data_IF_931499069468
#
_entry.id   IF_931499069468
#
_cell.length_a   1.000
_cell.length_b   1.000
_cell.length_c   1.000
_cell.angle_alpha   90.00
_cell.angle_beta   90.00
_cell.angle_gamma   90.00
#
_symmetry.space_group_name_H-M   'P 1'
#
loop_
_entity.id
_entity.type
_entity.pdbx_description
1 polymer ?
#
# COMPACT_ATOMS: atom_id res chain seq x y z
N UNK A 1 22.04 -28.63 -25.96
CA UNK A 1 21.28 -28.06 -25.05
C UNK A 1 20.88 -27.06 -25.30
N UNK A 2 19.91 -26.20 -25.17
CA UNK A 2 19.46 -25.02 -25.58
C UNK A 2 19.24 -24.22 -24.19
N UNK A 3 20.27 -23.51 -24.02
CA UNK A 3 20.59 -22.85 -22.56
C UNK A 3 19.74 -21.66 -22.24
N UNK A 4 18.69 -22.10 -21.35
CA UNK A 4 17.58 -21.50 -20.80
C UNK A 4 18.19 -20.20 -20.20
N UNK A 5 16.95 -18.98 -20.96
CA UNK A 5 16.72 -17.64 -20.70
C UNK A 5 16.46 -17.37 -18.93
N UNK A 6 17.19 -16.41 -18.62
CA UNK A 6 16.61 -16.48 -17.26
C UNK A 6 16.74 -14.90 -16.78
N UNK A 7 15.55 -14.28 -16.24
CA UNK A 7 14.87 -13.29 -15.83
C UNK A 7 16.13 -12.74 -14.86
N UNK A 8 16.84 -11.93 -14.76
CA UNK A 8 17.64 -11.20 -14.01
C UNK A 8 16.97 -10.88 -12.49
N UNK A 9 16.08 -10.40 -12.74
CA UNK A 9 15.24 -9.47 -11.27
C UNK A 9 14.35 -11.19 -10.45
N UNK A 10 13.16 -11.74 -11.41
CA UNK A 10 12.73 -13.08 -10.52
C UNK A 10 13.27 -14.07 -10.73
N UNK A 11 14.23 -14.23 -11.05
CA UNK A 11 14.91 -15.86 -11.71
C UNK A 11 14.24 -16.52 -12.77
N UNK A 12 12.75 -16.61 -13.05
CA UNK A 12 11.90 -17.06 -13.97
C UNK A 12 13.22 -17.64 -15.05
N UNK A 13 12.52 -18.78 -15.51
CA UNK A 13 13.57 -19.37 -16.28
C UNK A 13 12.51 -19.70 -17.85
N UNK A 14 13.14 -19.91 -19.20
CA UNK A 14 12.48 -19.28 -20.25
C UNK A 14 13.25 -20.54 -20.97
N UNK A 15 12.46 -21.34 -21.64
CA UNK A 15 12.89 -21.79 -22.87
C UNK A 15 13.58 -21.10 -24.19
N UNK A 16 12.80 -20.13 -24.63
CA UNK A 16 12.59 -19.10 -25.72
C UNK A 16 13.37 -18.13 -25.03
N UNK A 17 13.90 -17.16 -25.92
CA UNK A 17 14.42 -15.62 -25.49
C UNK A 17 12.57 -15.04 -25.54
N UNK A 18 11.95 -15.09 -26.50
CA UNK A 18 11.12 -13.96 -26.95
C UNK A 18 9.75 -13.96 -25.71
N UNK A 19 9.84 -15.24 -25.12
CA UNK A 19 9.23 -15.17 -24.24
C UNK A 19 9.75 -14.52 -22.70
N UNK A 20 11.04 -14.30 -22.56
CA UNK A 20 11.55 -13.43 -21.27
C UNK A 20 11.21 -12.04 -22.10
N UNK A 21 11.55 -11.76 -22.86
CA UNK A 21 10.96 -10.34 -23.49
C UNK A 21 9.65 -10.34 -22.87
N UNK A 22 8.38 -11.23 -23.07
CA UNK A 22 7.29 -10.97 -22.81
C UNK A 22 7.02 -11.29 -21.49
N UNK A 23 7.82 -11.62 -20.58
CA UNK A 23 7.89 -11.63 -19.24
C UNK A 23 8.54 -10.26 -18.68
N UNK A 24 9.28 -9.86 -19.45
CA UNK A 24 9.81 -8.23 -18.71
C UNK A 24 8.29 -7.79 -19.28
N UNK A 25 7.98 -7.41 -20.53
CA UNK A 25 7.03 -6.61 -20.45
C UNK A 25 5.71 -6.49 -19.59
N UNK A 26 5.68 -7.70 -18.99
CA UNK A 26 4.29 -7.49 -18.13
C UNK A 26 4.44 -7.91 -16.80
N UNK A 27 5.58 -7.83 -16.51
CA UNK A 27 6.04 -7.96 -14.68
C UNK A 27 6.86 -6.85 -14.14
N UNK A 28 6.85 -6.06 -15.49
CA UNK A 28 7.62 -5.00 -15.23
C UNK A 28 8.60 -4.50 -13.32
N UNK A 29 9.61 -5.16 -13.77
CA UNK A 29 10.71 -5.45 -12.39
C UNK A 29 10.92 -4.05 -11.93
N UNK A 30 10.69 -3.61 -11.03
CA UNK A 30 11.10 -2.62 -10.28
C UNK A 30 12.38 -2.29 -9.34
N UNK A 31 13.32 -1.54 -8.87
CA UNK A 31 14.42 -1.35 -8.08
C UNK A 31 13.07 -1.43 -6.49
N UNK A 32 12.04 -0.85 -6.90
CA UNK A 32 11.26 -0.60 -5.71
C UNK A 32 10.74 -1.92 -5.56
N UNK A 33 10.61 -3.29 -6.14
CA UNK A 33 9.74 -4.33 -5.14
C UNK A 33 10.47 -5.22 -4.31
N UNK A 34 9.69 -5.66 -3.62
CA UNK A 34 10.69 -6.39 -2.43
C UNK A 34 11.11 -7.63 -2.97
N UNK A 35 12.49 -7.60 -2.35
CA UNK A 35 13.60 -8.30 -2.72
C UNK A 35 14.29 -9.56 -1.55
N UNK A 36 14.54 -10.57 -1.84
CA UNK A 36 15.04 -11.51 -1.02
C UNK A 36 16.55 -10.66 -0.30
N UNK A 37 16.78 -10.64 0.51
CA UNK A 37 18.17 -10.50 1.45
C UNK A 37 19.25 -11.12 1.34
N UNK A 38 18.89 -12.31 0.61
CA UNK A 38 19.36 -13.76 0.56
C UNK A 38 20.36 -13.98 -1.16
N UNK A 39 19.28 -14.04 -1.57
CA UNK A 39 19.36 -14.25 -2.95
C UNK A 39 19.66 -13.36 -4.18
N UNK A 40 19.21 -12.20 -3.75
CA UNK A 40 18.38 -11.10 -4.52
C UNK A 40 17.59 -11.07 -5.15
N UNK A 41 16.31 -11.96 -5.51
CA UNK A 41 15.37 -12.26 -6.13
C UNK A 41 14.21 -10.92 -5.85
N UNK A 42 13.63 -10.46 -6.87
CA UNK A 42 12.35 -9.89 -6.70
C UNK A 42 11.66 -10.68 -6.62
N UNK A 43 10.22 -9.98 -5.71
CA UNK A 43 8.87 -10.55 -5.63
C UNK A 43 8.27 -9.43 -5.60
N UNK A 44 6.95 -9.06 -6.31
CA UNK A 44 5.80 -8.27 -6.43
C UNK A 44 5.09 -8.16 -5.48
N UNK A 45 4.98 -8.85 -4.65
CA UNK A 45 4.13 -8.79 -3.13
C UNK A 45 5.15 -9.09 -2.19
N UNK A 46 5.03 -8.40 -0.74
CA UNK A 46 5.60 -8.62 0.40
C UNK A 46 4.87 -10.25 0.33
N UNK A 47 3.75 -10.92 0.27
CA UNK A 47 3.15 -12.13 0.36
C UNK A 47 3.90 -12.87 -0.81
N UNK A 48 4.63 -12.36 -1.64
CA UNK A 48 5.50 -13.49 -2.51
C UNK A 48 7.16 -13.26 -2.17
N UNK A 49 7.19 -12.22 -1.29
CA UNK A 49 8.98 -12.55 -0.30
C UNK A 49 8.65 -13.46 0.64
N UNK A 50 7.20 -13.55 1.55
CA UNK A 50 7.19 -14.16 2.57
C UNK A 50 7.38 -15.93 2.20
N UNK A 51 6.21 -16.02 0.72
CA UNK A 51 6.23 -17.32 0.23
C UNK A 51 7.55 -17.81 0.15
N UNK A 52 8.59 -17.22 -0.92
CA UNK A 52 9.99 -17.70 -0.82
C UNK A 52 10.68 -17.48 0.18
N UNK A 53 10.23 -17.11 1.59
CA UNK A 53 11.33 -17.61 2.68
C UNK A 53 11.05 -18.69 3.54
N UNK A 54 9.88 -18.69 3.62
CA UNK A 54 9.02 -19.07 4.29
C UNK A 54 7.65 -20.51 3.95
N UNK A 55 7.07 -20.31 2.74
CA UNK A 55 6.22 -21.29 1.94
C UNK A 55 6.79 -22.68 1.56
N UNK A 56 5.79 -23.23 0.77
CA UNK A 56 5.71 -24.75 0.85
C UNK A 56 7.31 -25.00 -0.17
N UNK A 57 7.51 -24.21 -0.50
CA UNK A 57 8.90 -24.72 -1.76
C UNK A 57 9.77 -23.39 -1.64
N UNK A 58 10.46 -23.07 -0.46
CA UNK A 58 11.81 -22.21 -0.55
C UNK A 58 12.94 -22.40 -1.16
N UNK A 59 13.18 -21.55 -1.39
CA UNK A 59 15.43 -22.12 -2.04
C UNK A 59 15.92 -22.54 -0.63
N UNK A 60 16.28 -23.69 -0.51
CA UNK A 60 17.14 -23.79 0.80
C UNK A 60 18.15 -23.23 1.57
N UNK A 61 19.08 -22.34 1.01
CA UNK A 61 19.78 -21.43 1.41
C UNK A 61 18.56 -20.64 1.98
N UNK A 62 17.92 -20.17 1.20
CA UNK A 62 17.33 -18.85 1.49
C UNK A 62 16.23 -18.60 2.63
N UNK A 63 15.58 -20.07 2.79
CA UNK A 63 14.92 -20.53 3.80
C UNK A 63 15.66 -20.84 5.12
N UNK A 64 17.31 -21.56 4.96
CA UNK A 64 18.03 -21.86 6.17
C UNK A 64 18.62 -20.05 7.05
N UNK A 65 18.80 -19.27 6.16
CA UNK A 65 19.06 -18.03 6.16
C UNK A 65 18.06 -17.26 6.91
N UNK A 66 16.33 -17.67 6.52
CA UNK A 66 15.96 -16.07 6.94
C UNK A 66 15.55 -17.55 8.75
N UNK A 67 15.48 -18.63 8.55
CA UNK A 67 15.12 -19.34 10.07
C UNK A 67 16.38 -19.14 10.83
N UNK A 68 17.56 -18.65 10.41
CA UNK A 68 18.42 -18.29 11.68
C UNK A 68 18.24 -17.10 12.01
N UNK A 69 18.49 -15.93 11.00
CA UNK A 69 18.85 -14.57 11.05
C UNK A 69 17.43 -13.65 10.69
N UNK A 70 16.38 -14.34 9.95
CA UNK A 70 15.52 -13.41 9.80
C UNK A 70 14.26 -13.00 10.61
N UNK A 71 13.95 -12.07 10.29
CA UNK A 71 12.86 -10.98 10.96
C UNK A 71 11.46 -11.51 10.32
N UNK A 72 10.28 -12.03 10.68
CA UNK A 72 8.89 -12.83 10.30
C UNK A 72 8.07 -11.11 10.18
N UNK A 73 8.26 -10.02 10.67
CA UNK A 73 7.62 -8.58 10.14
C UNK A 73 8.08 -7.95 9.10
N UNK A 74 10.09 -8.22 9.25
CA UNK A 74 10.27 -7.26 8.38
C UNK A 74 10.70 -7.66 7.01
N UNK A 75 10.98 -9.22 6.88
CA UNK A 75 11.03 -9.99 5.62
C UNK A 75 12.98 -9.88 5.45
N UNK A 76 13.32 -8.86 6.16
CA UNK A 76 14.72 -8.91 6.40
C UNK A 76 15.82 -10.04 6.96
N UNK A 77 16.52 -10.60 6.48
CA UNK A 77 17.77 -11.20 6.88
C UNK A 77 18.74 -10.49 7.85
N UNK A 78 19.20 -10.52 8.89
CA UNK A 78 20.48 -9.29 9.44
C UNK A 78 21.83 -9.70 9.64
N UNK A 79 22.75 -8.92 8.74
CA UNK A 79 23.95 -9.24 8.12
C UNK A 79 24.47 -7.80 8.77
N UNK A 80 25.85 -7.56 10.08
CA UNK A 80 26.32 -9.02 10.93
C UNK A 80 26.30 -9.55 12.29
N UNK A 81 26.26 -10.61 12.83
CA UNK A 81 25.58 -11.22 13.92
C UNK A 81 25.92 -10.15 15.12
N UNK A 82 25.67 -8.87 15.54
CA UNK A 82 26.01 -8.09 16.39
C UNK A 82 24.27 -8.16 17.03
N UNK A 83 23.79 -8.94 17.62
CA UNK A 83 22.17 -9.25 18.05
C UNK A 83 21.92 -8.22 19.03
N UNK A 84 22.52 -6.79 18.95
CA UNK A 84 21.67 -5.48 19.46
C UNK A 84 21.11 -5.04 18.30
N UNK A 85 19.56 -5.25 19.22
CA UNK A 85 18.26 -4.17 18.71
C UNK A 85 18.42 -4.14 16.46
N UNK A 86 17.99 -5.62 16.03
CA UNK A 86 16.86 -5.13 14.90
C UNK A 86 15.67 -3.99 15.16
N UNK A 87 15.82 -3.17 15.02
CA UNK A 87 14.67 -1.79 15.37
C UNK A 87 14.10 -2.27 13.59
N UNK A 88 12.74 -2.97 13.92
CA UNK A 88 12.21 -3.06 12.56
C UNK A 88 11.44 -1.59 12.01
N UNK A 89 12.21 -1.15 11.06
CA UNK A 89 11.83 0.37 10.88
C UNK A 89 9.74 0.47 10.40
N UNK A 90 9.41 0.55 11.38
CA UNK A 90 7.53 0.26 11.32
C UNK A 90 7.54 1.87 11.48
N UNK A 91 8.58 2.76 11.78
CA UNK A 91 8.64 4.34 12.38
C UNK A 91 9.50 5.06 11.34
N UNK A 92 9.25 5.61 10.02
CA UNK A 92 10.06 6.35 9.39
C UNK A 92 9.41 8.00 10.33
N UNK A 93 10.71 8.26 10.22
CA UNK A 93 10.39 9.59 10.92
C UNK A 93 8.88 10.61 10.38
N UNK A 94 8.14 10.86 11.44
CA UNK A 94 7.16 11.96 10.53
C UNK A 94 7.37 13.13 9.57
N UNK A 95 6.98 12.59 8.51
CA UNK A 95 7.00 13.99 7.64
C UNK A 95 5.70 15.16 7.48
N UNK A 96 5.44 16.39 7.94
CA UNK A 96 4.73 17.71 7.98
C UNK A 96 3.65 17.45 6.15
N UNK A 97 2.28 16.75 6.70
CA UNK A 97 1.30 16.93 5.88
C UNK A 97 1.01 15.35 5.56
N UNK A 98 1.07 14.01 6.28
CA UNK A 98 0.07 12.92 5.97
C UNK A 98 -0.93 12.48 7.08
N UNK A 99 -2.07 12.83 6.84
CA UNK A 99 -3.21 12.25 7.32
C UNK A 99 -3.95 10.50 6.84
N UNK A 100 -4.40 10.04 8.46
CA UNK A 100 -4.83 8.95 7.76
C UNK A 100 -6.63 8.76 8.31
N UNK A 101 -7.11 8.19 7.42
CA UNK A 101 -8.58 8.22 7.34
C UNK A 101 -9.18 7.11 7.23
N UNK A 102 -10.45 6.77 8.53
CA UNK A 102 -11.37 5.30 8.63
C UNK A 102 -12.26 5.80 9.02
N UNK A 103 -13.40 4.77 7.95
CA UNK A 103 -14.90 5.14 8.53
C UNK A 103 -15.31 3.88 8.81
N UNK A 104 -16.72 3.78 9.80
CA UNK A 104 -17.41 2.66 10.32
C UNK A 104 -18.23 2.99 9.67
N UNK A 105 -19.07 1.71 8.48
CA UNK A 105 -20.27 1.36 7.77
C UNK A 105 -21.24 1.25 8.90
N UNK A 106 -22.61 1.57 8.64
CA UNK A 106 -24.00 0.71 9.25
C UNK A 106 -24.45 0.45 7.72
N UNK A 107 -25.45 -0.42 7.97
CA UNK A 107 -26.27 -1.06 6.70
C UNK A 107 -27.52 -0.11 6.44
N UNK A 108 -27.68 0.33 5.56
CA UNK A 108 -28.80 1.67 5.47
C UNK A 108 -29.89 0.93 4.03
N UNK A 109 -31.03 0.99 3.49
CA UNK A 109 -31.75 0.81 2.29
C UNK A 109 -32.60 -0.29 2.60
N UNK A 110 -33.59 -0.56 2.09
CA UNK A 110 -34.66 -2.03 2.84
C UNK A 110 -34.14 -3.02 3.05
N UNK A 111 -33.25 -3.51 2.96
CA UNK A 111 -32.40 -4.82 3.08
C UNK A 111 -31.31 -4.72 4.55
N UNK A 112 -30.66 -3.40 4.33
CA UNK A 112 -29.22 -3.11 4.87
C UNK A 112 -28.21 -3.73 4.25
N UNK A 113 -28.11 -3.53 3.18
CA UNK A 113 -27.11 -4.13 2.39
C UNK A 113 -26.23 -2.62 1.66
N UNK A 114 -26.64 -1.47 1.77
CA UNK A 114 -26.26 -0.45 1.51
C UNK A 114 -25.47 0.03 2.45
N UNK A 115 -24.26 0.17 2.58
CA UNK A 115 -22.88 0.97 3.31
C UNK A 115 -23.26 2.28 3.57
N UNK A 116 -23.02 2.94 4.63
CA UNK A 116 -23.12 4.36 4.68
C UNK A 116 -22.23 4.93 6.03
N UNK A 117 -21.93 5.32 6.22
CA UNK A 117 -20.57 5.92 7.08
C UNK A 117 -21.34 6.58 8.14
N UNK A 118 -21.66 6.33 9.49
CA UNK A 118 -22.16 6.40 10.39
C UNK A 118 -20.66 6.83 11.80
N UNK A 119 -19.47 6.64 11.45
CA UNK A 119 -18.22 7.35 12.54
C UNK A 119 -17.29 7.34 11.36
N UNK A 120 -16.67 8.48 11.42
CA UNK A 120 -15.51 9.08 10.77
C UNK A 120 -13.98 9.02 11.68
N UNK A 121 -13.19 9.05 11.62
CA UNK A 121 -11.76 8.93 12.41
C UNK A 121 -10.58 9.81 11.36
N UNK A 122 -9.63 10.48 11.47
CA UNK A 122 -8.69 11.08 10.85
C UNK A 122 -7.27 11.31 12.11
N UNK A 123 -6.55 10.48 11.55
CA UNK A 123 -5.38 10.41 12.58
C UNK A 123 -4.15 11.20 11.97
N UNK A 124 -3.60 11.99 12.41
CA UNK A 124 -2.43 12.34 11.89
C UNK A 124 -0.96 11.61 11.65
N UNK A 125 0.29 11.86 11.63
CA UNK A 125 1.19 11.16 11.62
C UNK A 125 2.36 11.04 13.01
N UNK A 126 1.31 11.33 14.12
CA UNK A 126 1.54 11.40 15.29
C UNK A 126 0.94 10.23 15.76
N UNK A 127 -0.29 9.98 14.81
CA UNK A 127 -0.95 9.10 15.58
C UNK A 127 -1.57 9.28 16.42
N UNK A 128 -2.16 10.91 16.86
CA UNK A 128 -2.91 11.77 17.14
C UNK A 128 -4.26 11.80 16.06
N UNK A 129 -5.46 11.84 17.67
CA UNK A 129 -6.84 12.07 16.78
C UNK A 129 -6.96 13.38 16.55
N UNK A 130 -6.92 13.66 14.98
CA UNK A 130 -7.58 15.07 14.43
C UNK A 130 -8.85 15.13 14.31
N UNK A 131 -9.56 14.24 14.14
CA UNK A 131 -11.17 14.39 14.19
C UNK A 131 -11.90 13.03 14.23
N UNK A 132 -12.68 12.65 15.38
CA UNK A 132 -13.47 11.72 15.42
C UNK A 132 -14.88 12.12 16.05
N UNK A 133 -15.33 11.59 14.94
CA UNK A 133 -17.41 12.17 14.97
C UNK A 133 -17.95 11.25 14.45
N UNK A 134 -18.91 10.94 14.89
CA UNK A 134 -20.25 10.23 14.61
C UNK A 134 -21.00 11.19 13.37
N UNK A 135 -21.29 10.40 12.32
CA UNK A 135 -21.81 10.86 10.95
C UNK A 135 -23.64 10.35 10.86
N UNK A 136 -24.42 10.92 11.01
CA UNK A 136 -26.21 11.07 10.46
C UNK A 136 -25.95 10.50 9.02
N UNK A 137 -26.30 9.49 8.82
CA UNK A 137 -26.50 9.05 7.45
C UNK A 137 -28.25 9.71 7.17
N UNK A 138 -28.11 10.11 5.55
CA UNK A 138 -29.45 10.32 4.74
C UNK A 138 -30.40 9.39 4.73
N UNK A 139 -30.02 8.43 4.76
CA UNK A 139 -30.58 7.06 4.41
C UNK A 139 -30.99 6.35 6.01
N UNK A 140 -32.09 6.38 6.00
CA UNK A 140 -32.28 5.49 7.39
C UNK A 140 -31.71 3.97 7.34
N UNK A 141 -30.89 4.13 8.89
CA UNK A 141 -30.42 2.62 8.92
C UNK A 141 -30.99 2.30 9.66
N UNK A 142 -31.09 0.75 8.62
CA UNK A 142 -32.03 -0.27 8.93
C UNK A 142 -31.13 -1.57 9.49
N UNK A 143 -29.69 -1.28 9.52
CA UNK A 143 -28.72 -2.65 10.31
C UNK A 143 -27.85 -1.66 11.06
N UNK A 144 -27.59 -1.52 12.26
CA UNK A 144 -26.12 -0.83 13.16
C UNK A 144 -24.85 -1.78 13.13
N UNK A 145 -25.03 -2.90 12.62
CA UNK A 145 -24.10 -3.91 12.64
C UNK A 145 -23.14 -3.74 14.32
N UNK A 146 -24.07 -3.76 15.23
CA UNK A 146 -23.75 -3.49 16.83
C UNK A 146 -22.69 -4.19 16.44
N UNK A 147 -22.15 -5.37 16.57
CA UNK A 147 -21.17 -6.47 17.05
C UNK A 147 -20.12 -6.42 16.57
N UNK A 148 -19.84 -5.04 15.21
CA UNK A 148 -18.39 -4.96 14.60
C UNK A 148 -18.53 -3.38 14.54
N UNK A 149 -19.66 -2.88 14.80
CA UNK A 149 -19.52 -1.10 15.55
C UNK A 149 -19.59 -0.50 16.27
N UNK A 150 -20.17 -0.76 17.46
CA UNK A 150 -20.55 -0.56 18.61
C UNK A 150 -21.81 1.06 18.70
N UNK A 151 -21.93 1.19 17.12
CA UNK A 151 -23.09 2.01 16.87
C UNK A 151 -24.22 2.27 16.74
N UNK A 152 -25.12 2.67 17.87
CA UNK A 152 -26.34 2.87 18.53
C UNK A 152 -27.07 3.90 17.88
N UNK A 153 -28.15 3.77 17.97
CA UNK A 153 -29.09 4.82 17.33
C UNK A 153 -28.85 6.12 18.21
N UNK A 154 -29.31 5.78 19.13
CA UNK A 154 -28.31 7.32 20.20
C UNK A 154 -27.35 8.05 19.84
N UNK A 155 -26.03 7.25 19.16
CA UNK A 155 -24.67 8.17 18.83
C UNK A 155 -25.08 9.20 17.63
N UNK A 156 -26.60 8.85 16.51
CA UNK A 156 -26.40 9.23 15.57
C UNK A 156 -27.65 10.14 15.33
N UNK A 157 -28.56 10.59 16.47
CA UNK A 157 -29.28 11.78 16.30
C UNK A 157 -29.01 12.88 16.04
N UNK A 158 -27.86 13.67 16.99
CA UNK A 158 -27.53 14.86 16.82
C UNK A 158 -26.06 14.75 16.34
N UNK A 159 -25.61 13.67 15.84
CA UNK A 159 -24.21 13.64 15.03
C UNK A 159 -24.48 14.68 14.15
N UNK A 160 -23.05 15.01 12.81
CA UNK A 160 -22.85 15.28 11.62
C UNK A 160 -23.54 15.06 10.76
N UNK A 161 -23.75 15.77 9.68
CA UNK A 161 -24.41 15.20 8.36
C UNK A 161 -23.13 14.50 7.42
N UNK A 162 -23.35 14.24 6.52
CA UNK A 162 -22.00 13.70 6.03
C UNK A 162 -21.39 14.93 5.06
N UNK A 163 -21.90 16.06 4.71
CA UNK A 163 -21.58 17.09 4.12
C UNK A 163 -21.15 17.89 4.85
N UNK A 164 -21.65 17.69 6.23
CA UNK A 164 -20.68 18.36 7.21
C UNK A 164 -19.04 17.65 7.91
N UNK A 165 -19.09 16.49 8.15
CA UNK A 165 -18.36 15.37 8.06
C UNK A 165 -16.98 15.53 6.91
N UNK A 166 -17.65 15.58 5.90
CA UNK A 166 -16.64 15.39 4.42
C UNK A 166 -16.28 17.00 4.58
N UNK A 167 -16.69 18.00 4.83
CA UNK A 167 -16.35 19.52 4.99
C UNK A 167 -15.15 19.72 5.62
N UNK A 168 -14.95 19.04 7.01
CA UNK A 168 -14.06 18.89 7.88
C UNK A 168 -12.90 18.32 7.53
N UNK A 169 -13.12 17.13 6.99
CA UNK A 169 -12.00 15.62 6.45
C UNK A 169 -11.15 17.02 5.28
N UNK A 170 -11.79 17.19 4.31
CA UNK A 170 -11.55 18.06 3.87
C UNK A 170 -10.99 19.26 3.69
N UNK A 171 -11.30 20.58 4.63
CA UNK A 171 -10.23 21.16 5.22
C UNK A 171 -8.87 20.99 5.65
N UNK A 172 -9.29 19.78 6.58
CA UNK A 172 -7.84 19.06 6.77
C UNK A 172 -6.71 18.71 6.21
N UNK A 173 -7.26 17.91 4.99
CA UNK A 173 -6.44 17.68 3.87
C UNK A 173 -6.17 18.58 2.75
N UNK A 174 -6.63 19.88 2.79
CA UNK A 174 -6.25 21.00 2.12
C UNK A 174 -5.37 21.77 2.80
N UNK A 175 -4.98 22.03 3.96
CA UNK A 175 -4.07 22.64 4.57
C UNK A 175 -4.55 23.57 4.53
N UNK A 176 -5.81 24.60 4.00
CA UNK A 176 -6.12 26.21 3.99
C UNK A 176 -5.61 26.45 2.19
N UNK A 177 -5.21 25.42 1.30
CA UNK A 177 -5.43 25.76 -0.07
C UNK A 177 -6.79 25.32 -0.81
N UNK A 178 -7.13 26.71 -1.71
CA UNK A 178 -8.22 26.03 -2.11
C UNK A 178 -8.59 25.05 -3.41
N UNK A 179 -9.38 23.94 -3.33
CA UNK A 179 -9.66 22.40 -4.06
C UNK A 179 -8.62 22.77 -5.21
N UNK A 180 -9.23 23.76 -6.16
CA UNK A 180 -8.55 23.56 -7.18
C UNK A 180 -7.33 23.77 -7.54
N UNK A 181 -6.21 24.52 -6.22
CA UNK A 181 -4.67 23.96 -6.56
C UNK A 181 -4.21 22.72 -5.79
N UNK A 182 -4.97 22.06 -5.08
CA UNK A 182 -5.11 20.47 -4.84
C UNK A 182 -4.79 19.47 -5.91
N UNK A 183 -5.06 20.24 -7.38
CA UNK A 183 -4.48 19.38 -8.35
C UNK A 183 -3.23 19.55 -8.95
N UNK A 184 -2.59 20.44 -8.26
CA UNK A 184 -0.89 20.81 -8.87
C UNK A 184 -0.43 20.06 -7.93
N UNK A 185 0.71 19.59 -8.23
CA UNK A 185 1.93 18.75 -7.11
C UNK A 185 2.98 19.55 -6.37
N UNK A 186 2.33 21.45 -6.31
CA UNK A 186 3.45 21.72 -5.58
C UNK A 186 2.35 22.41 -4.52
N UNK A 187 1.59 21.70 -4.03
CA UNK A 187 0.47 22.44 -2.99
C UNK A 187 0.63 21.89 -1.53
N UNK A 188 -0.22 22.63 -0.33
CA UNK A 188 -0.01 22.27 0.61
C UNK A 188 -0.86 21.16 1.13
N UNK A 189 -1.67 20.40 0.11
CA UNK A 189 -2.88 19.99 0.72
C UNK A 189 -1.81 18.42 0.89
N UNK A 190 -2.38 17.94 1.97
CA UNK A 190 -1.80 16.55 2.72
C UNK A 190 -1.70 15.35 1.44
N UNK A 191 -1.01 14.52 2.06
CA UNK A 191 -1.02 13.04 1.43
C UNK A 191 -2.36 12.22 2.21
N UNK A 192 -3.33 11.60 2.03
CA UNK A 192 -4.48 10.55 2.41
C UNK A 192 -4.02 8.93 2.54
N UNK A 193 -3.74 8.49 3.61
CA UNK A 193 -3.98 7.30 3.66
C UNK A 193 -4.73 6.56 4.24
N UNK A 194 -5.08 5.55 3.96
CA UNK A 194 -6.38 4.63 4.16
C UNK A 194 -6.08 3.23 3.82
N UNK A 195 -7.32 2.20 3.71
CA UNK A 195 -7.24 1.15 3.26
C UNK A 195 -8.81 0.81 2.54
N UNK A 196 -8.91 0.64 1.22
CA UNK A 196 -9.84 1.04 0.43
C UNK A 196 -10.53 2.37 0.27
N UNK A 197 -10.03 3.07 0.32
CA UNK A 197 -10.19 4.98 0.38
C UNK A 197 -11.62 4.85 -0.62
N UNK A 198 -11.22 5.00 -1.54
CA UNK A 198 -12.80 4.66 -2.74
C UNK A 198 -13.96 4.74 -2.12
N UNK A 199 -14.09 3.83 -1.18
CA UNK A 199 -15.23 3.30 -0.18
C UNK A 199 -15.61 4.48 1.03
N UNK A 200 -14.60 4.82 1.57
CA UNK A 200 -14.51 5.65 2.61
C UNK A 200 -14.84 7.02 1.78
N UNK A 201 -14.48 7.34 0.46
CA UNK A 201 -14.87 8.42 0.45
C UNK A 201 -15.97 9.10 -0.62
N UNK A 202 -16.52 7.76 -0.98
CA UNK A 202 -17.68 7.81 -1.70
C UNK A 202 -18.75 7.88 -0.57
N UNK A 203 -18.57 7.21 0.38
CA UNK A 203 -19.45 7.42 1.64
C UNK A 203 -19.74 8.62 2.18
N UNK A 204 -18.39 9.47 2.28
CA UNK A 204 -18.48 10.83 2.80
C UNK A 204 -19.18 12.11 1.69
N UNK A 205 -19.42 11.31 0.60
CA UNK A 205 -19.47 12.00 -0.84
C UNK A 205 -18.60 12.89 -0.86
N UNK A 206 -17.36 12.90 -0.93
CA UNK A 206 -15.91 13.08 -1.52
C UNK A 206 -15.15 12.36 -2.65
N UNK A 207 -14.36 13.61 -3.13
CA UNK A 207 -13.44 12.83 -3.77
C UNK A 207 -12.23 13.37 -3.65
N UNK A 208 -10.89 12.80 -3.84
CA UNK A 208 -9.62 13.10 -3.25
C UNK A 208 -8.93 13.28 -4.60
N UNK A 209 -8.02 14.26 -5.00
CA UNK A 209 -7.00 13.69 -6.05
C UNK A 209 -5.94 12.14 -6.07
N UNK A 210 -5.88 11.45 -7.32
CA UNK A 210 -5.30 9.86 -7.04
C UNK A 210 -3.75 10.03 -6.59
N UNK A 211 -3.04 11.31 -6.88
CA UNK A 211 -1.60 11.15 -6.76
C UNK A 211 -1.19 11.63 -5.43
N UNK A 212 -2.38 12.12 -4.52
CA UNK A 212 -2.20 12.50 -2.96
C UNK A 212 -2.66 10.91 -1.83
N UNK A 213 -3.36 10.34 -2.39
CA UNK A 213 -4.09 8.92 -1.94
C UNK A 213 -3.23 8.08 -2.00
N UNK A 214 -2.80 7.63 -0.61
CA UNK A 214 -1.90 6.33 -0.68
C UNK A 214 -2.92 4.76 0.14
N UNK A 215 -3.54 4.65 -0.78
CA UNK A 215 -4.22 3.09 -0.72
C UNK A 215 -4.02 2.03 -0.51
N UNK A 216 -3.78 1.41 1.10
CA UNK A 216 -3.13 0.34 1.34
C UNK A 216 -3.76 -1.50 0.80
N UNK A 217 -4.77 -0.96 0.44
CA UNK A 217 -5.39 -2.22 -0.49
C UNK A 217 -4.95 -2.32 -2.30
N UNK A 218 -4.71 -1.81 -2.46
CA UNK A 218 -4.14 -1.23 -4.12
C UNK A 218 -2.72 -0.78 -4.20
N UNK A 219 -2.25 -1.01 -3.18
CA UNK A 219 -0.28 -0.62 -3.04
C UNK A 219 0.20 -2.27 -3.42
N UNK A 220 0.30 -2.20 -5.16
CA UNK A 220 1.14 -4.03 -5.22
C UNK A 220 1.75 -4.40 -4.12
N UNK A 221 2.96 -3.85 -3.46
CA UNK A 221 3.57 -4.59 -2.69
C UNK A 221 2.84 -5.46 -1.58
N UNK A 222 1.65 -4.54 -0.92
CA UNK A 222 0.72 -5.27 -0.31
C UNK A 222 -0.55 -6.38 -1.00
N UNK A 223 -0.93 -6.37 -2.00
CA UNK A 223 -1.26 -7.13 -2.67
C UNK A 223 -0.94 -8.59 -2.78
N UNK A 224 -2.04 -9.14 -2.54
CA UNK A 224 -2.17 -10.67 -2.66
C UNK A 224 -1.30 -11.32 -4.06
N UNK A 225 -0.47 -11.92 -3.90
CA UNK A 225 0.67 -12.98 -4.91
C UNK A 225 -0.33 -13.56 -5.68
N UNK A 226 -1.28 -14.47 -5.60
CA UNK A 226 -2.30 -15.32 -6.13
C UNK A 226 -3.56 -15.24 -7.20
N UNK A 227 -3.42 -13.15 -7.00
CA UNK A 227 -4.34 -12.56 -7.66
C UNK A 227 -4.09 -10.94 -7.62
N UNK A 228 -3.13 -10.66 -8.54
CA UNK A 228 -3.06 -8.63 -8.17
C UNK A 228 -4.09 -7.81 -8.26
N UNK A 229 -5.38 -8.07 -8.88
CA UNK A 229 -6.19 -8.08 -8.53
C UNK A 229 -7.21 -7.50 -7.19
N UNK A 230 -6.80 -8.63 -6.25
CA UNK A 230 -7.41 -8.96 -4.71
C UNK A 230 -5.95 -8.17 -3.86
N UNK A 231 -7.30 -7.47 -2.90
CA UNK A 231 -6.51 -6.96 -1.66
C UNK A 231 -6.08 -7.68 -0.46
N UNK A 232 -5.26 -7.97 -0.09
CA UNK A 232 -5.37 -8.11 1.65
C UNK A 232 -6.20 -7.50 2.48
N UNK A 233 -7.01 -8.20 3.75
CA UNK A 233 -7.46 -7.57 4.40
C UNK A 233 -6.71 -6.76 5.67
N UNK A 234 -7.02 -5.44 5.74
CA UNK A 234 -6.21 -4.75 7.24
C UNK A 234 -5.81 -5.38 8.09
N UNK A 235 -6.86 -6.67 8.45
CA UNK A 235 -6.83 -7.06 9.60
C UNK A 235 -5.36 -8.22 9.30
N UNK A 236 -5.29 -8.71 8.15
CA UNK A 236 -3.92 -9.82 7.67
C UNK A 236 -2.51 -8.54 7.54
N UNK A 237 -2.95 -7.80 6.90
CA UNK A 237 -1.60 -6.55 6.59
C UNK A 237 -1.01 -6.57 7.74
N UNK A 238 -1.79 -5.93 9.12
CA UNK A 238 -1.11 -5.64 10.00
C UNK A 238 -0.80 -6.34 11.36
N UNK A 239 -1.49 -7.81 11.19
CA UNK A 239 -0.69 -9.02 11.62
C UNK A 239 0.46 -9.63 11.12
N UNK A 240 0.53 -9.60 9.81
CA UNK A 240 1.41 -10.26 9.26
C UNK A 240 2.62 -9.28 8.88
N UNK A 241 2.89 -7.91 8.89
CA UNK A 241 3.63 -6.61 8.61
C UNK A 241 3.88 -5.64 9.95
N UNK A 242 3.16 -5.60 10.70
CA UNK A 242 3.34 -5.07 12.13
C UNK A 242 3.37 -5.34 13.30
N UNK A 243 2.62 -6.82 13.67
CA UNK A 243 3.14 -8.03 14.50
C UNK A 243 1.70 -7.62 15.80
N UNK A 244 1.01 -7.26 15.35
CA UNK A 244 -0.21 -6.94 16.25
C UNK A 244 -1.93 -7.07 15.32
N UNK A 245 -2.64 -7.83 16.53
CA UNK A 245 -4.03 -7.33 15.58
C UNK A 245 -4.77 -6.34 16.27
N UNK A 246 -6.12 -6.20 15.00
CA UNK A 246 -7.05 -5.37 14.81
C UNK A 246 -8.35 -6.22 14.46
N UNK A 247 -9.20 -5.44 14.82
CA UNK A 247 -10.36 -5.97 14.29
C UNK A 247 -10.76 -7.59 14.90
N UNK A 248 -10.67 -7.47 16.05
CA UNK A 248 -10.64 -9.11 17.07
C UNK A 248 -11.96 -9.01 16.62
N UNK A 249 -12.55 -10.54 16.75
CA UNK A 249 -13.60 -11.18 17.09
C UNK A 249 -13.90 -11.15 18.47
N UNK A 250 -15.03 -10.62 18.09
CA UNK A 250 -16.28 -9.98 19.97
C UNK A 250 -15.97 -9.19 20.34
N UNK A 251 -15.37 -8.11 19.99
CA UNK A 251 -15.10 -6.68 20.07
C UNK A 251 -15.46 -5.85 18.84
N UNK A 252 -16.06 -4.27 19.54
CA UNK A 252 -16.10 -3.20 18.74
C UNK A 252 -14.77 -3.02 18.03
N UNK A 253 -14.78 -2.82 16.80
CA UNK A 253 -14.01 -1.94 15.88
C UNK A 253 -14.13 -0.81 15.85
N UNK A 254 -12.88 0.00 16.36
CA UNK A 254 -12.93 1.64 16.48
C UNK A 254 -11.62 1.97 15.19
N UNK A 255 -12.51 3.10 14.41
CA UNK A 255 -12.04 3.35 13.09
C UNK A 255 -10.34 4.05 13.60
N UNK A 256 -10.42 4.53 14.60
CA UNK A 256 -8.94 4.82 15.42
C UNK A 256 -8.01 3.64 15.16
N UNK A 257 -8.01 2.52 15.17
CA UNK A 257 -7.30 0.83 14.83
C UNK A 257 -6.81 1.24 13.32
N UNK A 258 -8.21 0.86 12.44
CA UNK A 258 -7.66 0.89 11.04
C UNK A 258 -6.85 2.36 10.73
N UNK A 259 -7.34 3.34 11.11
CA UNK A 259 -6.17 4.69 10.44
C UNK A 259 -4.63 4.56 10.93
N UNK A 260 -4.70 4.26 12.11
CA UNK A 260 -3.43 3.75 12.88
C UNK A 260 -2.80 3.03 11.73
N UNK A 261 -3.44 1.34 12.14
CA UNK A 261 -2.57 0.52 11.06
C UNK A 261 -2.56 0.50 9.36
N UNK A 262 -3.26 1.44 8.49
CA UNK A 262 -3.03 1.94 7.47
C UNK A 262 -1.98 2.46 7.49
N UNK A 263 -1.70 3.90 8.25
CA UNK A 263 -0.45 4.60 8.36
C UNK A 263 0.81 4.22 8.85
N UNK A 264 0.96 3.03 9.48
CA UNK A 264 1.97 2.39 10.19
C UNK A 264 2.19 1.37 8.77
N UNK A 265 1.62 0.67 8.36
CA UNK A 265 1.86 -0.06 7.01
C UNK A 265 2.23 1.28 5.68
N UNK A 266 1.72 2.59 5.63
CA UNK A 266 2.35 3.04 4.87
C UNK A 266 3.64 3.73 5.13
N UNK A 267 3.98 4.38 6.69
CA UNK A 267 5.01 4.35 6.72
C UNK A 267 6.09 3.65 7.01
N UNK A 268 6.19 2.14 6.61
CA UNK A 268 6.59 0.84 6.53
C UNK A 268 7.25 0.98 4.78
N UNK A 269 6.42 1.30 4.66
CA UNK A 269 6.50 1.03 2.85
C UNK A 269 7.35 2.34 2.43
N UNK A 270 7.15 3.50 2.99
CA UNK A 270 8.15 4.60 2.82
C UNK A 270 9.44 4.78 3.32
N UNK A 271 9.26 4.20 4.19
CA UNK A 271 10.86 3.75 5.05
C UNK A 271 11.47 2.40 4.29
N UNK A 272 10.36 1.71 3.44
CA UNK A 272 11.47 0.64 2.83
C UNK A 272 12.69 0.81 1.56
N UNK A 273 13.76 1.13 2.10
CA UNK A 273 14.78 1.35 1.95
C UNK A 273 15.54 2.96 1.01
N UNK A 274 16.77 3.57 1.72
CA UNK A 274 16.93 4.93 1.06
C UNK A 274 17.59 4.63 -0.13
N UNK A 275 17.54 5.49 -1.53
CA UNK A 275 17.81 5.61 -2.72
C UNK A 275 18.87 6.65 -2.41
N UNK A 276 19.99 5.37 -3.36
CA UNK A 276 20.94 5.99 -3.87
C UNK A 276 20.51 7.07 -5.33
N UNK A 277 20.34 8.05 -4.94
CA UNK A 277 19.86 9.27 -6.07
C UNK A 277 20.46 9.17 -7.53
N UNK A 278 20.80 8.21 -8.07
CA UNK A 278 21.29 8.51 -9.37
C UNK A 278 20.03 8.37 -10.56
N UNK A 279 19.22 7.71 -10.51
CA UNK A 279 18.29 7.77 -11.92
C UNK A 279 16.99 8.83 -11.29
N UNK A 280 17.15 9.78 -10.73
CA UNK A 280 16.31 10.49 -10.90
C UNK A 280 16.07 11.84 -11.73
N UNK A 281 15.98 11.01 -12.60
CA UNK A 281 15.54 12.30 -14.34
C UNK A 281 14.08 12.42 -13.83
N UNK A 282 13.05 11.68 -13.29
CA UNK A 282 12.11 11.80 -13.30
C UNK A 282 11.32 12.75 -11.96
N UNK A 283 10.94 13.71 -12.33
CA UNK A 283 10.22 14.70 -11.28
C UNK A 283 9.16 13.94 -10.40
N UNK A 284 8.95 13.73 -9.36
CA UNK A 284 8.52 13.18 -7.78
C UNK A 284 7.26 12.73 -7.94
N UNK A 285 6.24 13.62 -9.18
CA UNK A 285 4.76 13.32 -9.39
C UNK A 285 4.42 12.89 -11.21
N UNK A 286 5.70 12.32 -11.47
CA UNK A 286 5.76 11.78 -13.18
C UNK A 286 4.77 10.83 -13.54
N UNK A 287 3.92 10.33 -13.91
CA UNK A 287 3.32 8.95 -14.03
C UNK A 287 4.06 7.99 -14.36
N UNK A 288 4.46 7.24 -13.67
CA UNK A 288 5.35 6.09 -14.60
C UNK A 288 5.06 5.67 -16.00
N UNK A 289 7.06 5.81 -16.39
CA UNK A 289 6.56 5.49 -18.10
C UNK A 289 5.61 4.44 -18.55
N UNK A 290 5.23 4.29 -19.49
CA UNK A 290 3.61 3.08 -20.04
C UNK A 290 4.60 1.76 -20.12
N UNK A 291 4.58 1.04 -19.86
CA UNK A 291 5.33 -0.75 -20.36
C UNK A 291 5.40 -0.69 -21.51
N UNK A 292 4.71 0.04 -22.46
CA UNK A 292 4.85 0.24 -23.98
C UNK A 292 6.22 0.73 -24.03
N UNK A 293 6.17 2.18 -23.53
CA UNK A 293 7.73 2.51 -23.80
C UNK A 293 8.44 2.52 -23.72
N UNK A 294 8.50 1.15 -22.42
CA UNK A 294 10.08 0.56 -22.11
C UNK A 294 10.27 -0.38 -22.97
N UNK A 295 9.29 -0.98 -23.46
CA UNK A 295 9.53 -2.51 -24.51
C UNK A 295 8.77 -2.42 -25.15
N UNK A 296 8.86 -1.42 -26.40
CA UNK A 296 7.98 -1.38 -27.61
C UNK A 296 7.85 -2.29 -28.81
N UNK A 297 7.09 -2.57 -29.09
CA UNK A 297 6.56 -4.38 -29.62
C UNK A 297 7.52 -4.23 -30.67
N UNK A 298 7.67 -2.86 -31.54
CA UNK A 298 8.31 -2.78 -33.17
C UNK A 298 10.24 -2.98 -32.32
N UNK A 299 10.57 -2.63 -31.29
CA UNK A 299 11.98 -3.30 -31.24
C UNK A 299 11.85 -4.59 -30.36
N UNK A 300 11.27 -6.20 -30.99
CA UNK A 300 11.44 -7.17 -30.30
C UNK A 300 12.41 -7.52 -30.94
N UNK A 301 12.77 -7.69 -32.20
CA UNK A 301 14.65 -8.17 -32.00
C UNK A 301 15.84 -7.96 -31.83
N UNK A 302 15.70 -6.16 -31.59
CA UNK A 302 16.37 -5.74 -30.63
C UNK A 302 17.06 -6.40 -29.26
N UNK A 303 15.39 -6.35 -28.28
CA UNK A 303 15.21 -7.06 -26.99
C UNK A 303 15.69 -8.51 -27.10
N UNK A 304 15.51 -9.34 -27.94
CA UNK A 304 16.07 -10.55 -28.13
C UNK A 304 17.24 -10.76 -28.03
N UNK A 305 18.08 -9.55 -28.52
CA UNK A 305 19.71 -9.26 -28.64
C UNK A 305 20.42 -9.04 -26.99
N UNK A 306 19.50 -8.33 -26.24
CA UNK A 306 20.11 -7.81 -24.84
C UNK A 306 19.92 -9.14 -23.87
N UNK A 307 21.16 -8.99 -23.25
CA UNK A 307 20.94 -9.37 -21.90
C UNK A 307 20.23 -9.03 -21.25
N UNK A 308 19.44 -10.63 -20.03
CA UNK A 308 18.79 -10.49 -18.78
C UNK A 308 18.83 -9.11 -17.70
N UNK A 309 20.13 -8.87 -17.83
CA UNK A 309 20.97 -7.92 -17.29
C UNK A 309 20.17 -5.72 -17.70
N UNK A 310 21.00 -5.93 -19.24
CA UNK A 310 20.24 -4.75 -19.66
C UNK A 310 18.63 -4.73 -20.10
N UNK A 311 18.07 -5.83 -20.26
CA UNK A 311 16.75 -5.88 -20.38
C UNK A 311 15.85 -5.38 -18.63
N UNK A 312 17.24 -5.80 -17.63
CA UNK A 312 15.99 -5.53 -16.06
C UNK A 312 16.76 -3.88 -16.38
N UNK A 313 17.56 -3.05 -16.76
CA UNK A 313 17.93 -1.80 -16.87
C UNK A 313 16.57 -1.00 -17.44
N UNK A 314 16.12 -1.66 -18.53
CA UNK A 314 15.00 -1.05 -19.13
C UNK A 314 14.09 -1.10 -18.74
N UNK A 315 13.56 -1.40 -17.23
CA UNK A 315 12.29 -1.90 -16.86
C UNK A 315 11.97 -0.97 -15.74
N UNK A 316 10.51 0.01 -15.51
CA UNK A 316 10.61 0.43 -14.45
C UNK A 316 9.29 0.34 -14.29
N UNK A 317 9.06 0.62 -12.32
CA UNK A 317 8.50 0.43 -12.11
C UNK A 317 6.37 0.72 -12.58
N UNK A 318 5.88 -0.04 -12.58
CA UNK A 318 4.00 0.19 -13.53
C UNK A 318 3.37 1.04 -12.33
N UNK A 319 3.72 0.81 -10.81
CA UNK A 319 3.10 2.14 -9.62
C UNK A 319 4.02 2.86 -9.16
N UNK A 320 3.37 3.83 -8.36
CA UNK A 320 4.10 4.79 -7.73
C UNK A 320 5.17 4.34 -6.64
N UNK A 321 6.08 4.30 -6.21
CA UNK A 321 6.50 4.08 -5.03
C UNK A 321 6.53 4.79 -3.80
N UNK A 322 5.49 4.86 -2.28
CA UNK A 322 5.70 5.68 -1.65
C UNK A 322 7.06 6.14 -0.66
N UNK A 323 8.07 4.86 -0.88
CA UNK A 323 9.36 5.89 -0.91
C UNK A 323 9.77 6.90 -1.41
N UNK A 324 9.43 7.20 -2.62
CA UNK A 324 9.43 8.51 -3.20
C UNK A 324 8.73 10.21 -2.69
N UNK A 325 7.58 9.46 -1.90
CA UNK A 325 7.21 10.61 -0.50
C UNK A 325 8.35 11.30 0.60
N UNK A 326 9.79 10.40 0.65
CA UNK A 326 10.67 10.90 1.10
C UNK A 326 11.12 11.50 0.68
N UNK A 327 11.08 13.36 0.04
CA UNK A 327 11.51 13.90 -0.43
C UNK A 327 11.96 15.26 0.39
N UNK A 328 12.83 15.06 1.11
CA UNK A 328 13.73 16.73 1.80
C UNK A 328 13.36 17.33 3.05
#
# INVERSE_FOLDING_TARGET
>A
MNRRKRCAACYREFNKKEHLVEHMRTSLHSAHDPRCGVCGKHCRSLDALRDHLTGALPKPECAAAFASRGCPLCLHVVLPPTAAAHSCPAAAPPLGGVLALGCKMVGAGSDGSLDVCARVCVVDEQERVVLDTFVKPHIPVTHYRYDTTGIRPEHLRDAMTPKQAARRVQELLLNGEPAWKARSSRGRARILVGHGLDHDLESLGMDYPEYLKRDTARYPALMKTSNSRLSNSLKYLTLAYLGYHIQIAGRHHHPYDDCVAALRLYRRMRGARPHTCRDAGVGPHAPPPTPAEAFPAWRQRELERMSPEELLQLSTSDYYCWCLDATD
#
